data_IF_804695807005
#
_entry.id   IF_804695807005
#
_cell.length_a   1.000
_cell.length_b   1.000
_cell.length_c   1.000
_cell.angle_alpha   90.00
_cell.angle_beta   90.00
_cell.angle_gamma   90.00
#
_symmetry.space_group_name_H-M   'P 1'
#
loop_
_entity.id
_entity.type
_entity.pdbx_description
1 polymer ?
#
# COMPACT_ATOMS: atom_id res chain seq x y z
N UNK A 1 -34.01 6.34 -23.27
CA UNK A 1 -32.69 6.32 -23.22
C UNK A 1 -32.52 6.92 -21.76
N UNK A 2 -32.39 6.43 -21.02
CA UNK A 2 -31.43 7.26 -20.06
C UNK A 2 -30.03 7.11 -20.15
N UNK A 3 -29.65 8.65 -20.26
CA UNK A 3 -28.31 8.57 -20.00
C UNK A 3 -27.50 8.59 -19.09
N UNK A 4 -26.60 7.40 -19.29
CA UNK A 4 -25.39 7.41 -18.04
C UNK A 4 -24.70 8.26 -17.51
N UNK A 5 -24.92 9.53 -16.80
CA UNK A 5 -23.76 10.36 -16.59
C UNK A 5 -22.80 9.82 -16.06
N UNK A 6 -21.36 9.61 -17.50
CA UNK A 6 -20.13 9.06 -16.51
C UNK A 6 -19.39 10.10 -15.99
N UNK A 7 -19.31 9.96 -14.17
CA UNK A 7 -18.62 11.03 -13.48
C UNK A 7 -17.51 10.53 -13.74
N UNK A 8 -16.42 11.81 -14.38
CA UNK A 8 -15.23 11.59 -14.43
C UNK A 8 -14.20 11.93 -13.48
N UNK A 9 -13.60 11.38 -12.79
CA UNK A 9 -12.47 12.39 -11.61
C UNK A 9 -11.23 12.27 -12.08
N UNK A 10 -11.08 13.84 -12.23
CA UNK A 10 -9.78 14.55 -12.49
C UNK A 10 -8.47 14.47 -11.66
N UNK A 11 -7.47 13.32 -12.00
CA UNK A 11 -6.39 13.43 -10.90
C UNK A 11 -5.51 13.68 -11.55
N UNK A 12 -4.77 14.67 -10.90
CA UNK A 12 -3.17 15.41 -11.13
C UNK A 12 -2.09 14.48 -10.94
N UNK A 13 -1.17 14.59 -12.13
CA UNK A 13 -0.01 13.74 -11.57
C UNK A 13 1.40 14.23 -12.41
N UNK A 14 2.49 14.10 -11.81
CA UNK A 14 3.50 14.64 -12.24
C UNK A 14 4.78 13.84 -12.67
N UNK A 15 5.37 14.28 -13.80
CA UNK A 15 6.86 13.29 -14.12
C UNK A 15 7.42 12.39 -13.11
N UNK A 16 7.50 11.09 -13.32
CA UNK A 16 8.26 10.46 -12.64
C UNK A 16 9.93 10.96 -11.66
N UNK A 17 10.56 11.92 -12.88
CA UNK A 17 11.60 12.68 -12.77
C UNK A 17 11.19 13.63 -11.41
N UNK A 18 10.38 14.01 -10.91
CA UNK A 18 9.77 15.19 -9.95
C UNK A 18 9.52 14.68 -8.51
N UNK A 19 9.89 12.85 -8.09
CA UNK A 19 10.36 11.95 -7.45
C UNK A 19 11.81 12.47 -7.05
N UNK A 20 12.29 11.70 -5.86
CA UNK A 20 13.60 11.18 -5.16
C UNK A 20 13.51 9.76 -4.90
N UNK A 21 14.04 9.18 -4.99
CA UNK A 21 13.81 7.24 -4.55
C UNK A 21 15.05 7.43 -3.52
N UNK A 22 14.52 7.56 -2.20
CA UNK A 22 15.68 6.56 -0.89
C UNK A 22 15.66 5.63 -0.99
N UNK A 23 17.38 4.80 -0.64
CA UNK A 23 17.22 3.64 -0.18
C UNK A 23 17.05 3.43 1.60
N UNK A 24 16.59 2.51 2.14
CA UNK A 24 16.39 2.72 3.84
C UNK A 24 16.50 0.94 3.98
N UNK A 25 16.82 0.66 5.55
CA UNK A 25 16.87 -0.45 5.80
C UNK A 25 15.76 -1.86 5.43
N UNK A 26 16.20 -3.16 5.44
CA UNK A 26 15.52 -3.94 4.72
C UNK A 26 14.80 -3.90 5.86
N UNK A 27 13.67 -3.89 5.17
CA UNK A 27 11.98 -3.90 6.31
C UNK A 27 11.87 -5.91 5.68
N UNK A 28 12.00 -6.50 7.04
CA UNK A 28 12.03 -8.07 7.03
C UNK A 28 10.48 -8.29 6.79
N UNK A 29 9.65 -9.30 6.13
CA UNK A 29 8.16 -9.86 6.54
C UNK A 29 8.29 -10.06 8.06
N UNK A 30 7.00 -9.93 8.20
CA UNK A 30 6.60 -10.86 9.59
C UNK A 30 6.74 -12.16 9.85
N UNK A 31 6.22 -12.78 8.84
CA UNK A 31 6.09 -13.95 8.70
C UNK A 31 7.30 -15.05 8.35
N UNK A 32 7.64 -15.48 8.72
CA UNK A 32 9.37 -16.56 8.07
C UNK A 32 8.87 -17.39 6.91
N UNK A 33 7.30 -17.64 6.59
CA UNK A 33 7.16 -19.11 5.98
C UNK A 33 5.55 -18.54 5.62
N UNK A 34 5.14 -19.19 4.44
CA UNK A 34 3.69 -19.26 4.00
C UNK A 34 2.97 -20.01 5.64
N UNK A 35 3.34 -21.35 5.95
CA UNK A 35 2.68 -21.59 6.94
C UNK A 35 2.58 -21.06 8.24
N UNK A 36 3.11 -20.23 8.62
CA UNK A 36 3.94 -19.60 9.75
C UNK A 36 2.23 -18.26 9.94
N UNK A 37 2.72 -17.77 8.43
CA UNK A 37 1.40 -16.62 7.88
C UNK A 37 0.10 -17.03 7.82
N UNK A 38 -0.15 -18.46 7.04
CA UNK A 38 -1.48 -19.03 8.14
C UNK A 38 -2.07 -18.90 9.49
N UNK A 39 -1.10 -19.93 10.05
CA UNK A 39 -1.55 -19.82 11.19
C UNK A 39 -1.86 -18.56 11.91
N UNK A 40 -0.65 -17.42 12.19
CA UNK A 40 -0.92 -16.32 12.14
C UNK A 40 -2.44 -15.36 12.00
N UNK A 41 -2.71 -15.78 10.49
CA UNK A 41 -4.02 -15.44 10.34
C UNK A 41 -5.47 -15.96 10.96
N UNK A 42 -5.09 -17.32 11.32
CA UNK A 42 -6.28 -18.41 11.76
C UNK A 42 -6.30 -17.36 13.07
N UNK A 43 -5.39 -17.34 14.17
CA UNK A 43 -5.33 -17.09 15.80
C UNK A 43 -5.96 -15.85 15.54
N UNK A 44 -5.04 -14.53 14.77
CA UNK A 44 -6.06 -13.58 14.90
C UNK A 44 -6.99 -13.40 14.27
N UNK A 45 -7.91 -13.94 13.38
CA UNK A 45 -9.12 -14.33 13.25
C UNK A 45 -10.03 -14.67 14.81
N UNK A 46 -9.65 -15.52 15.54
CA UNK A 46 -10.17 -16.28 16.58
C UNK A 46 -9.80 -15.30 17.45
N UNK A 47 -9.08 -14.47 17.67
CA UNK A 47 -9.12 -13.07 18.68
C UNK A 47 -9.61 -11.73 18.11
N UNK A 48 -9.75 -11.41 16.87
CA UNK A 48 -9.62 -10.30 16.55
C UNK A 48 -11.26 -10.24 15.49
N UNK A 49 -11.51 -10.86 15.00
CA UNK A 49 -12.11 -11.29 13.34
C UNK A 49 -11.36 -11.11 12.61
N UNK A 50 -12.31 -10.32 11.65
CA UNK A 50 -11.95 -9.71 10.29
C UNK A 50 -10.62 -9.07 10.29
N UNK A 51 -9.69 -9.65 9.57
CA UNK A 51 -8.49 -8.70 9.34
C UNK A 51 -8.72 -7.63 8.84
N UNK A 52 -8.47 -6.62 8.80
CA UNK A 52 -8.79 -5.38 7.84
C UNK A 52 -7.26 -4.65 7.13
N UNK A 53 -7.30 -4.44 6.43
CA UNK A 53 -6.01 -4.04 5.61
C UNK A 53 -6.39 -2.90 4.46
N UNK A 54 -5.48 -1.82 4.31
CA UNK A 54 -5.46 -0.81 3.37
C UNK A 54 -4.29 -0.74 2.41
N UNK A 55 -4.47 -0.66 1.32
CA UNK A 55 -3.50 0.10 0.12
C UNK A 55 -3.45 1.51 -0.40
N UNK A 56 -2.10 1.71 -0.68
CA UNK A 56 -1.94 3.21 -1.21
C UNK A 56 -1.89 2.46 -2.68
N UNK A 57 -2.73 3.46 -3.42
CA UNK A 57 -1.88 3.41 -5.25
C UNK A 57 -1.40 4.57 -5.46
N UNK A 58 -0.33 5.04 -5.76
CA UNK A 58 0.39 6.14 -5.85
C UNK A 58 0.48 6.08 -7.51
N UNK A 59 0.20 7.18 -8.27
CA UNK A 59 0.25 7.37 -9.71
C UNK A 59 1.59 8.57 -10.31
N UNK A 60 2.25 8.46 -11.04
CA UNK A 60 2.85 9.47 -11.68
C UNK A 60 3.12 8.80 -13.46
N UNK A 61 3.62 9.57 -13.92
CA UNK A 61 3.52 9.95 -15.42
C UNK A 61 4.96 9.67 -15.85
N UNK A 62 5.07 8.96 -17.37
CA UNK A 62 6.28 9.27 -17.76
C UNK A 62 6.25 8.80 -19.26
N UNK A 63 6.56 10.06 -20.19
CA UNK A 63 5.79 10.25 -21.84
C UNK A 63 4.13 9.69 -21.87
N UNK A 64 3.86 10.55 -20.87
CA UNK A 64 2.24 10.92 -20.90
C UNK A 64 1.31 9.56 -20.72
N UNK A 65 2.31 8.28 -20.06
CA UNK A 65 1.59 7.20 -19.25
C UNK A 65 1.70 7.03 -17.84
N UNK A 66 0.64 6.87 -17.56
CA UNK A 66 0.29 6.62 -16.52
C UNK A 66 1.20 4.96 -15.39
N UNK A 67 1.76 5.11 -14.76
CA UNK A 67 2.78 4.53 -13.92
C UNK A 67 2.46 4.24 -12.10
N UNK A 68 2.00 3.03 -11.68
CA UNK A 68 2.03 2.63 -10.68
C UNK A 68 3.17 2.29 -9.76
N UNK A 69 3.48 3.24 -8.76
CA UNK A 69 5.03 2.52 -7.72
C UNK A 69 4.29 1.86 -7.37
N UNK A 70 5.10 0.84 -6.96
CA UNK A 70 4.97 -0.50 -6.39
C UNK A 70 6.26 -0.79 -5.88
N UNK A 71 6.15 -1.65 -4.44
CA UNK A 71 7.22 -2.00 -3.69
C UNK A 71 7.70 -3.03 -4.64
N UNK A 72 9.08 -3.42 -4.70
CA UNK A 72 9.84 -4.83 -5.29
C UNK A 72 10.17 -5.44 -4.07
N UNK A 73 9.93 -6.78 -3.53
CA UNK A 73 10.54 -7.69 -2.70
C UNK A 73 11.03 -8.85 -3.38
N UNK A 74 12.66 -8.86 -3.73
CA UNK A 74 12.97 -9.78 -4.60
C UNK A 74 12.00 -9.87 -6.06
N UNK A 75 11.57 -11.16 -6.51
CA UNK A 75 10.32 -11.36 -7.47
C UNK A 75 8.87 -10.96 -7.33
N UNK A 76 8.95 -10.38 -6.17
CA UNK A 76 7.03 -9.81 -5.62
C UNK A 76 7.05 -8.31 -5.77
N UNK A 77 5.63 -8.12 -5.99
CA UNK A 77 5.64 -6.89 -5.93
C UNK A 77 4.40 -6.64 -5.43
N UNK A 78 4.18 -5.56 -4.27
CA UNK A 78 2.99 -4.93 -3.89
C UNK A 78 2.38 -3.54 -3.84
N UNK A 79 1.48 -2.81 -3.28
CA UNK A 79 1.31 -1.85 -2.88
C UNK A 79 1.56 -1.51 -1.81
N UNK A 80 2.16 -0.37 -1.44
CA UNK A 80 2.65 0.42 -0.10
C UNK A 80 0.69 0.10 0.84
N UNK A 81 1.35 -0.19 2.17
CA UNK A 81 -0.08 -0.25 3.02
C UNK A 81 0.54 -1.47 3.90
N UNK A 82 -0.47 -2.20 4.12
CA UNK A 82 -0.63 -3.23 5.22
C UNK A 82 -1.92 -2.92 6.20
N UNK A 83 -1.81 -3.56 6.86
CA UNK A 83 -2.73 -4.26 8.24
C UNK A 83 -3.34 -3.08 9.12
N UNK A 84 -4.51 -2.82 9.69
CA UNK A 84 -4.92 -1.70 10.28
C UNK A 84 -5.18 -2.69 11.47
N UNK A 85 -4.55 -1.53 12.89
CA UNK A 85 -5.00 -2.07 14.24
C UNK A 85 -6.32 -2.43 14.62
N UNK A 86 -7.00 -2.47 15.81
CA UNK A 86 -8.42 -2.99 15.81
C UNK A 86 -8.33 -1.49 15.57
N UNK A 87 -10.02 -1.44 15.49
CA UNK A 87 -10.91 0.24 15.68
C UNK A 87 -10.64 1.38 14.75
N UNK A 88 -8.68 0.76 14.43
CA UNK A 88 -8.32 2.18 13.54
C UNK A 88 -9.27 2.52 11.86
N UNK A 89 -9.03 4.00 11.85
CA UNK A 89 -9.63 4.16 10.88
C UNK A 89 -9.13 3.77 9.80
N UNK A 90 -9.89 4.11 8.36
CA UNK A 90 -9.01 3.54 7.34
C UNK A 90 -7.99 4.40 6.36
N UNK A 91 -8.12 5.94 6.61
CA UNK A 91 -7.58 7.31 5.78
C UNK A 91 -6.27 7.25 6.59
N UNK A 92 -6.87 7.28 7.98
CA UNK A 92 -5.57 7.46 9.08
C UNK A 92 -4.93 6.27 9.29
N UNK A 93 -5.39 5.24 9.02
CA UNK A 93 -4.18 3.83 9.39
C UNK A 93 -3.19 3.64 7.56
N UNK A 94 -4.17 4.00 6.51
CA UNK A 94 -3.07 4.59 5.93
C UNK A 94 -2.20 5.39 5.57
N UNK A 95 -2.10 6.29 6.09
CA UNK A 95 -1.18 7.73 6.24
C UNK A 95 0.08 7.05 7.35
N UNK A 96 -0.62 6.85 8.39
CA UNK A 96 0.41 6.26 9.02
C UNK A 96 1.35 5.04 8.71
N UNK A 97 0.79 3.67 7.37
CA UNK A 97 1.52 2.77 7.29
C UNK A 97 2.28 3.26 6.34
N UNK A 98 1.99 4.50 5.05
CA UNK A 98 2.11 5.42 3.94
C UNK A 98 3.89 5.66 4.67
N UNK A 99 3.51 6.27 5.65
CA UNK A 99 4.96 6.81 6.51
C UNK A 99 5.89 6.23 7.18
N UNK A 100 5.44 5.05 7.72
CA UNK A 100 6.11 4.18 7.69
C UNK A 100 7.05 3.42 6.68
N UNK A 101 6.33 3.26 5.78
CA UNK A 101 7.31 2.85 4.69
C UNK A 101 7.98 3.90 3.89
N UNK A 102 7.87 5.27 4.24
CA UNK A 102 8.72 6.27 3.56
C UNK A 102 9.79 6.70 4.80
N UNK A 103 9.73 6.76 5.58
CA UNK A 103 10.34 7.12 6.65
C UNK A 103 11.72 6.05 6.78
N UNK A 104 12.61 6.58 5.58
CA UNK A 104 14.28 6.81 6.16
C UNK A 104 14.90 7.52 6.94
N UNK A 105 15.25 6.68 8.31
CA UNK A 105 15.88 7.87 9.37
C UNK A 105 17.07 8.44 8.62
N UNK A 106 16.68 9.89 8.10
CA UNK A 106 18.00 10.68 7.76
C UNK A 106 19.09 10.89 9.55
#
# INVERSE_FOLDING_TARGET
>A
MLSNSVFVHRINRYPLKSYSFGTKDPNYERDRSVPARFQRLQEDFEKYGMRRSVEGVLLVHEHNLPHVLLLQLGTFFKLPGGELHPGEEELEGLKRLLSEEESGKM
#
